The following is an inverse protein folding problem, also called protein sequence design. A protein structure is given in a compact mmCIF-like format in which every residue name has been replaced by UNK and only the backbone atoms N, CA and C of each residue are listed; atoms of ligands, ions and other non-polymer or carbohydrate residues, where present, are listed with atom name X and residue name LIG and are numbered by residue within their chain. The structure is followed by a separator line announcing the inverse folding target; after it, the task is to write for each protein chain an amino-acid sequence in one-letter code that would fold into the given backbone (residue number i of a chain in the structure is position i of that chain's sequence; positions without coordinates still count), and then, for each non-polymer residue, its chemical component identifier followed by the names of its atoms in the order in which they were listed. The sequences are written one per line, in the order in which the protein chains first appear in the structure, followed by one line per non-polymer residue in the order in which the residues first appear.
data_IF_114011083523
#
_entry.id   IF_114011083523
#
_cell.length_a   1.000
_cell.length_b   1.000
_cell.length_c   1.000
_cell.angle_alpha   90.00
_cell.angle_beta   90.00
_cell.angle_gamma   90.00
#
_symmetry.space_group_name_H-M   'P 1'
#
loop_
_entity.id
_entity.type
_entity.pdbx_description
1 polymer ?
#
# COMPACT_ATOMS: atom_id res chain seq x y z
N UNK A 1 15.62 -0.97 -10.75
CA UNK A 1 15.86 -1.83 -9.79
C UNK A 1 17.35 -1.36 -9.06
N UNK A 2 16.85 -0.48 -7.53
CA UNK A 2 17.90 -0.49 -7.17
C UNK A 2 17.37 0.07 -5.79
N UNK A 3 18.08 -0.42 -4.65
CA UNK A 3 18.04 -0.16 -3.55
C UNK A 3 16.78 -0.67 -2.45
N UNK A 4 15.61 -0.08 -2.81
CA UNK A 4 14.31 -0.29 -1.78
C UNK A 4 13.93 -1.89 -1.38
N UNK A 5 14.53 -2.80 -2.07
CA UNK A 5 14.04 -4.23 -1.63
C UNK A 5 15.11 -4.74 -0.70
N UNK A 6 16.23 -4.28 -0.82
CA UNK A 6 17.22 -4.19 0.71
C UNK A 6 17.11 -3.74 1.32
N UNK A 7 16.66 -2.29 1.68
CA UNK A 7 16.25 -1.92 2.77
C UNK A 7 14.92 -2.71 3.50
N UNK A 8 14.08 -2.73 2.96
CA UNK A 8 12.83 -3.37 3.34
C UNK A 8 13.19 -5.17 3.79
N UNK A 9 13.99 -5.67 2.85
CA UNK A 9 14.56 -6.74 3.38
C UNK A 9 15.46 -6.43 4.78
N UNK A 10 16.46 -5.58 4.89
CA UNK A 10 17.05 -5.55 5.84
C UNK A 10 16.81 -5.04 7.30
N UNK A 11 15.38 -4.58 6.91
CA UNK A 11 14.68 -3.67 7.72
C UNK A 11 13.82 -5.06 8.55
N UNK A 12 13.15 -5.99 7.48
CA UNK A 12 12.29 -6.82 8.31
C UNK A 12 12.94 -7.90 8.69
N UNK A 13 14.58 -8.15 8.48
CA UNK A 13 15.70 -9.29 9.05
C UNK A 13 15.97 -8.37 10.62
N UNK A 14 16.01 -7.46 10.71
CA UNK A 14 16.00 -6.56 12.19
C UNK A 14 15.39 -7.36 13.07
N UNK A 15 16.26 -7.63 14.21
CA UNK A 15 15.26 -8.11 15.40
C UNK A 15 14.70 -6.81 15.94
N UNK A 16 13.34 -6.60 15.59
CA UNK A 16 12.31 -5.55 16.22
C UNK A 16 12.13 -4.49 15.02
N UNK A 17 13.03 -4.80 13.95
CA UNK A 17 13.02 -3.81 12.59
C UNK A 17 11.40 -3.47 12.29
N UNK A 18 11.20 -2.13 11.94
CA UNK A 18 9.93 -1.88 11.79
C UNK A 18 10.20 -1.22 9.97
N UNK A 19 9.85 -2.07 9.10
CA UNK A 19 9.37 -1.39 7.75
C UNK A 19 8.51 -0.68 7.41
N UNK A 20 8.95 0.77 7.29
CA UNK A 20 8.15 1.59 6.97
C UNK A 20 8.28 2.22 5.21
N UNK A 21 7.40 2.11 4.67
CA UNK A 21 6.95 2.91 3.18
C UNK A 21 6.58 3.66 3.40
N UNK A 22 7.37 5.29 3.14
CA UNK A 22 6.65 6.27 2.71
C UNK A 22 6.58 7.04 1.54
N UNK A 23 5.29 7.48 1.48
CA UNK A 23 4.90 7.68 -0.17
C UNK A 23 4.06 8.82 -0.04
N UNK A 24 4.39 10.06 -1.43
CA UNK A 24 3.03 10.78 -1.45
C UNK A 24 1.81 10.06 -1.78
N UNK A 25 0.68 10.08 -1.13
CA UNK A 25 -0.26 9.42 -1.71
C UNK A 25 -0.82 9.78 -3.32
N UNK A 26 -0.19 10.46 -4.10
CA UNK A 26 -0.21 10.82 -5.36
C UNK A 26 0.73 10.51 -6.47
N UNK A 27 1.02 10.87 -8.06
CA UNK A 27 1.94 10.73 -8.54
C UNK A 27 1.38 12.58 -9.48
N UNK A 28 2.31 12.66 -10.82
CA UNK A 28 2.11 13.39 -11.83
C UNK A 28 1.42 14.75 -11.21
N UNK A 29 1.57 15.40 -10.13
CA UNK A 29 1.21 16.61 -9.63
C UNK A 29 0.18 16.60 -8.68
N UNK A 30 -0.74 15.39 -8.95
CA UNK A 30 -1.78 14.99 -7.93
C UNK A 30 -2.98 14.16 -8.71
N UNK A 31 -2.92 13.73 -10.03
CA UNK A 31 -3.28 13.53 -11.64
C UNK A 31 -3.60 11.61 -10.64
N UNK A 32 -3.06 11.18 -10.59
CA UNK A 32 -3.04 9.73 -10.46
C UNK A 32 -2.66 9.55 -8.84
N UNK A 33 -3.57 7.99 -8.21
CA UNK A 33 -3.09 7.93 -6.65
C UNK A 33 -2.13 6.81 -7.36
N UNK A 34 -1.01 6.64 -6.31
CA UNK A 34 -0.03 6.09 -6.09
C UNK A 34 -0.54 4.27 -5.38
N UNK A 35 -1.79 4.23 -4.59
CA UNK A 35 -2.43 3.66 -4.07
C UNK A 35 -3.51 2.96 -5.22
N UNK A 36 -3.10 2.09 -5.40
CA UNK A 36 -4.45 0.79 -6.61
C UNK A 36 -4.60 0.13 -6.31
N UNK A 37 -5.90 -0.54 -6.72
CA UNK A 37 -6.30 -1.28 -6.53
C UNK A 37 -5.80 -3.08 -6.97
N UNK A 38 -5.03 -2.49 -8.12
CA UNK A 38 -4.19 -4.26 -8.75
C UNK A 38 -2.85 -3.28 -8.92
N UNK A 39 -2.02 -3.81 -9.26
CA UNK A 39 -0.07 -3.48 -9.53
C UNK A 39 -0.93 -3.98 -11.23
N UNK A 40 0.01 -3.04 -12.33
CA UNK A 40 -0.47 -2.89 -13.55
C UNK A 40 0.39 -4.24 -13.84
N UNK A 41 0.26 -5.16 -14.89
CA UNK A 41 0.99 -6.41 -15.35
C UNK A 41 2.10 -6.02 -15.69
N UNK A 42 2.95 -6.56 -15.02
CA UNK A 42 4.69 -6.26 -14.76
C UNK A 42 4.84 -5.11 -13.69
N UNK A 43 4.39 -4.62 -13.37
CA UNK A 43 4.83 -3.46 -12.20
C UNK A 43 5.78 -4.95 -10.78
N UNK A 44 6.50 -4.60 -11.11
CA UNK A 44 7.16 -5.15 -9.49
C UNK A 44 6.37 -5.19 -8.43
N UNK A 45 6.38 -6.58 -8.24
CA UNK A 45 5.48 -6.58 -6.35
C UNK A 45 6.89 -6.17 -5.60
N UNK A 46 7.34 -5.59 -5.52
CA UNK A 46 8.39 -4.90 -4.87
C UNK A 46 8.42 -5.42 -3.23
N UNK A 47 7.09 -5.80 -2.94
CA UNK A 47 7.09 -6.23 -1.26
C UNK A 47 6.25 -6.80 -1.29
N UNK A 48 6.67 -8.53 -1.28
CA UNK A 48 5.94 -9.95 -1.08
C UNK A 48 5.22 -9.45 -0.21
N UNK A 49 3.81 -10.07 0.61
CA UNK A 49 2.60 -9.51 0.92
C UNK A 49 3.31 -10.11 2.83
N UNK A 50 4.19 -10.93 3.01
CA UNK A 50 5.16 -10.82 4.07
C UNK A 50 6.15 -10.17 4.86
N UNK A 51 6.33 -9.11 4.14
CA UNK A 51 7.29 -7.52 4.49
C UNK A 51 6.80 -6.28 4.90
N UNK A 52 5.75 -5.96 4.30
CA UNK A 52 5.53 -4.40 4.34
C UNK A 52 4.67 -4.15 5.74
N UNK A 53 4.92 -3.55 6.97
CA UNK A 53 4.55 -3.56 8.23
C UNK A 53 3.65 -1.91 8.10
N UNK A 54 4.63 -1.18 7.71
CA UNK A 54 3.53 0.21 7.80
C UNK A 54 3.58 0.94 6.48
N UNK A 55 2.75 1.61 5.35
CA UNK A 55 2.99 2.21 4.62
C UNK A 55 2.21 3.78 5.32
N UNK A 56 2.66 4.69 5.08
CA UNK A 56 2.69 6.02 5.07
C UNK A 56 2.25 7.29 3.83
N UNK A 57 1.64 7.98 4.21
CA UNK A 57 1.46 9.23 3.34
C UNK A 57 0.98 10.19 4.17
N UNK A 58 0.90 11.79 3.57
CA UNK A 58 0.46 12.96 3.64
C UNK A 58 -1.32 12.70 4.64
N UNK A 59 -2.07 11.79 4.11
CA UNK A 59 -2.74 11.21 4.84
C UNK A 59 -3.20 10.27 5.92
N UNK A 60 -2.29 9.67 6.11
CA UNK A 60 -1.74 9.16 7.61
C UNK A 60 -1.01 7.85 7.20
N UNK A 61 -1.22 7.25 8.59
CA UNK A 61 -0.59 5.70 8.39
C UNK A 61 -1.23 4.15 8.18
N UNK A 62 -0.98 3.69 7.67
CA UNK A 62 -1.49 1.62 7.41
C UNK A 62 -0.82 1.34 7.98
N UNK A 63 -0.88 0.55 9.25
CA UNK A 63 -0.80 -0.32 9.67
C UNK A 63 -0.84 -2.06 8.49
N UNK A 64 0.15 -2.74 8.17
CA UNK A 64 -0.95 -4.14 7.19
C UNK A 64 -0.22 -5.22 7.97
N UNK A 65 0.40 -5.30 9.18
CA UNK A 65 0.77 -6.43 10.11
C UNK A 65 -0.70 -7.47 10.65
N UNK A 66 -0.13 -8.29 10.39
CA UNK A 66 -1.43 -9.41 10.56
C UNK A 66 -2.75 -8.98 10.16
N UNK A 67 -3.07 -8.55 9.06
CA UNK A 67 -4.23 -8.03 8.56
C UNK A 67 -4.74 -8.81 7.28
N UNK A 68 -5.85 -9.09 7.35
CA UNK A 68 -6.31 -9.85 5.80
C UNK A 68 -6.13 -8.84 5.28
N UNK A 69 -6.45 -9.63 3.90
CA UNK A 69 -6.11 -8.83 2.52
C UNK A 69 -7.75 -7.52 2.86
N UNK A 70 -8.42 -8.10 3.19
CA UNK A 70 -9.54 -6.92 3.09
C UNK A 70 -9.31 -5.93 4.04
N UNK A 71 -8.57 -6.14 5.28
CA UNK A 71 -8.00 -4.98 6.28
C UNK A 71 -7.12 -4.13 5.17
N UNK A 72 -6.27 -5.22 4.77
CA UNK A 72 -4.95 -4.07 4.29
C UNK A 72 -5.81 -3.17 3.10
N UNK A 73 -6.76 -4.03 2.50
CA UNK A 73 -6.98 -2.66 1.02
C UNK A 73 -8.00 -2.01 2.24
N UNK A 74 -8.77 -1.70 2.90
CA UNK A 74 -9.40 -0.69 3.61
C UNK A 74 -8.46 0.18 3.83
N UNK A 75 -7.55 -0.01 5.24
CA UNK A 75 -6.29 0.72 5.43
C UNK A 75 -5.30 1.47 4.67
N UNK A 76 -5.43 0.94 3.36
CA UNK A 76 -4.71 1.43 2.19
C UNK A 76 -5.52 2.51 1.95
N UNK A 77 -6.60 2.19 1.36
CA UNK A 77 -7.58 3.49 1.34
C UNK A 77 -7.55 4.30 1.62
N UNK A 78 -7.71 4.11 3.50
CA UNK A 78 -7.79 5.46 4.51
C UNK A 78 -6.89 6.23 4.43
N UNK A 79 -5.59 6.04 3.63
CA UNK A 79 -4.62 6.59 3.89
C UNK A 79 -4.42 7.36 1.86
N UNK A 80 -4.94 6.73 1.20
CA UNK A 80 -5.16 7.16 0.06
C UNK A 80 -5.92 8.84 -0.21
N UNK A 81 -5.51 9.46 -1.40
CA UNK A 81 -6.29 11.11 -1.67
C UNK A 81 -7.40 10.72 -1.31
N UNK A 82 -8.17 11.57 -0.79
CA UNK A 82 -9.51 11.82 -0.37
C UNK A 82 -10.49 11.72 -1.98
N UNK A 83 -9.71 12.53 -2.95
CA UNK A 83 -10.21 12.44 -4.73
C UNK A 83 -10.09 10.63 -4.66
N UNK A 84 -9.62 9.68 -4.62
CA UNK A 84 -9.58 8.48 -5.33
C UNK A 84 -10.26 7.26 -4.50
N UNK A 85 -10.21 8.04 -3.15
CA UNK A 85 -11.13 6.85 -2.10
C UNK A 85 -12.06 5.97 -2.39
N UNK A 86 -12.83 6.93 -3.06
CA UNK A 86 -15.12 6.44 -3.76
C UNK A 86 -14.50 5.02 -4.89
N UNK A 87 -13.72 5.87 -5.93
CA UNK A 87 -13.22 4.90 -6.73
C UNK A 87 -12.44 3.31 -6.19
N UNK A 88 -11.61 3.67 -5.62
CA UNK A 88 -10.46 2.46 -4.95
C UNK A 88 -11.68 1.87 -4.42
N UNK A 89 -12.28 2.05 -3.55
CA UNK A 89 -13.69 1.26 -2.56
C UNK A 89 -14.35 0.89 -3.67
N UNK A 90 -14.89 1.19 -4.77
CA UNK A 90 -15.82 0.69 -5.96
C UNK A 90 -15.16 -0.31 -6.55
N UNK A 91 -13.41 -0.01 -7.05
CA UNK A 91 -12.79 -1.18 -7.22
C UNK A 91 -12.33 -2.48 -6.84
N UNK A 92 -12.48 -1.85 -5.42
CA UNK A 92 -12.15 -3.19 -4.40
C UNK A 92 -13.69 -4.33 -3.92
N UNK A 93 -14.26 -3.55 -4.42
CA UNK A 93 -16.05 -4.40 -3.90
C UNK A 93 -16.21 -5.08 -5.38
N UNK A 94 -15.62 -4.05 -6.83
CA UNK A 94 -15.54 -4.92 -8.38
C UNK A 94 -14.92 -6.40 -8.24
N UNK A 95 -13.75 -6.48 -7.83
CA UNK A 95 -12.37 -7.23 -7.68
C UNK A 95 -12.65 -8.59 -6.42
N UNK A 96 -13.67 -8.83 -5.78
CA UNK A 96 -14.11 -8.96 -4.41
C UNK A 96 -13.09 -9.31 -3.83
N UNK A 97 -12.44 -7.88 -3.55
CA UNK A 97 -11.43 -7.77 -2.09
C UNK A 97 -12.17 -7.41 -0.87
N UNK A 98 -12.93 -6.07 -1.23
CA UNK A 98 -13.72 -5.34 -0.38
C UNK A 98 -15.63 -6.23 -0.29
N UNK A 99 -16.22 -6.45 0.45
CA UNK A 99 -17.96 -6.74 0.51
C UNK A 99 -18.11 -5.30 1.06
N UNK A 100 -19.59 -5.20 0.26
CA UNK A 100 -20.53 -4.74 0.79
C UNK A 100 -21.21 -4.51 1.53
#
# INVERSE_FOLDING_TARGET
IGGQVDFIRGAARSKGGRPIIALPSTARGGEISRIVPTLMDGAGVVTSRGDVRYVVTEFGVADLYAKSTRERATSLIKIAHPKFQEELERRGVELKILHS
#
